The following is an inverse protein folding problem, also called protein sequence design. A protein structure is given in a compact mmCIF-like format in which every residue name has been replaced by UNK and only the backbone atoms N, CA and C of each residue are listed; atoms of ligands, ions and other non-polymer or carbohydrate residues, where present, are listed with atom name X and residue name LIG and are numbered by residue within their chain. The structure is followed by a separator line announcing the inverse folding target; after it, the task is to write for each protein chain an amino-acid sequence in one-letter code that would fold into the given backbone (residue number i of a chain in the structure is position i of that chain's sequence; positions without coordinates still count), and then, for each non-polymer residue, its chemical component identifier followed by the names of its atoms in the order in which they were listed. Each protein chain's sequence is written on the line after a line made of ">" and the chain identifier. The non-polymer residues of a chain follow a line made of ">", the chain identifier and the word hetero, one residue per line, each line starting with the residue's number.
data_IF_484107259837
#
_entry.id   IF_484107259837
#
_cell.length_a   1.000
_cell.length_b   1.000
_cell.length_c   1.000
_cell.angle_alpha   90.00
_cell.angle_beta   90.00
_cell.angle_gamma   90.00
#
_symmetry.space_group_name_H-M   'P 1'
#
loop_
_entity.id
_entity.type
_entity.pdbx_description
1 polymer ?
#
# COMPACT_ATOMS: atom_id res chain seq x y z
N UNK A 1 6.50 10.96 -4.38
CA UNK A 1 7.25 10.24 -3.48
C UNK A 1 7.31 9.04 -4.53
N UNK A 2 8.27 8.92 -3.52
CA UNK A 2 9.54 7.32 -4.23
C UNK A 2 9.05 6.26 -3.82
N UNK A 3 9.52 5.15 -4.21
CA UNK A 3 8.99 3.85 -4.45
C UNK A 3 9.04 3.12 -2.41
N UNK A 4 10.45 3.76 -2.06
CA UNK A 4 10.52 3.61 -0.74
C UNK A 4 10.00 4.46 0.08
N UNK A 5 9.90 5.57 -0.11
CA UNK A 5 8.79 6.34 0.43
C UNK A 5 7.54 6.11 0.95
N UNK A 6 7.34 5.35 -0.22
CA UNK A 6 5.30 4.73 0.14
C UNK A 6 5.76 3.17 0.88
N UNK A 7 7.06 2.61 0.70
CA UNK A 7 6.75 1.53 1.34
C UNK A 7 7.55 1.64 2.98
N UNK A 8 7.99 2.61 3.58
CA UNK A 8 8.58 3.16 4.31
C UNK A 8 6.95 3.28 5.00
N UNK A 9 6.15 4.24 4.49
CA UNK A 9 5.19 4.86 4.80
C UNK A 9 3.92 3.74 5.12
N UNK A 10 3.50 2.99 4.19
CA UNK A 10 2.79 1.86 4.04
C UNK A 10 3.40 0.99 5.50
N UNK A 11 4.24 0.39 5.42
CA UNK A 11 4.80 -0.45 6.81
C UNK A 11 4.10 0.12 8.11
N UNK A 12 4.64 1.83 7.80
CA UNK A 12 4.39 2.64 9.59
C UNK A 12 2.88 2.37 9.65
N UNK A 13 2.50 2.20 8.15
CA UNK A 13 0.81 2.70 8.45
C UNK A 13 0.43 1.47 9.15
N UNK A 14 0.75 0.45 8.39
CA UNK A 14 0.03 -0.79 8.59
C UNK A 14 0.39 -1.45 9.84
N UNK A 15 1.32 -1.20 10.55
CA UNK A 15 1.90 -1.76 11.82
C UNK A 15 1.04 -0.64 12.36
N UNK A 16 0.91 0.47 12.77
CA UNK A 16 0.17 1.08 13.70
C UNK A 16 -1.32 0.81 13.39
N UNK A 17 -1.76 0.31 12.41
CA UNK A 17 -3.15 -0.16 11.88
C UNK A 17 -3.27 -1.10 13.03
N UNK A 18 -2.45 -2.12 12.52
CA UNK A 18 -2.94 -3.56 13.08
C UNK A 18 -2.34 -3.97 14.07
N UNK A 19 -1.57 -2.75 15.43
CA UNK A 19 -1.16 -2.68 16.45
C UNK A 19 0.26 -4.00 16.51
N UNK A 20 0.95 -3.94 15.49
CA UNK A 20 1.93 -4.36 15.63
C UNK A 20 3.47 -3.45 15.55
N UNK A 21 4.39 -4.13 15.51
CA UNK A 21 5.60 -3.39 14.88
C UNK A 21 6.28 -3.09 13.92
N UNK A 22 6.74 -1.95 13.11
CA UNK A 22 7.23 -2.36 11.69
C UNK A 22 7.92 -2.78 11.47
N UNK A 23 8.55 -3.36 11.97
CA UNK A 23 9.11 -5.19 11.56
C UNK A 23 8.58 -6.67 11.61
N UNK A 24 7.19 -6.63 12.51
CA UNK A 24 6.24 -7.38 11.44
C UNK A 24 5.61 -7.54 10.37
N UNK A 25 5.71 -6.02 9.93
CA UNK A 25 4.95 -6.28 8.49
C UNK A 25 5.93 -5.90 6.88
N UNK A 26 5.92 -7.56 6.77
CA UNK A 26 6.62 -8.13 5.49
C UNK A 26 6.24 -7.50 4.64
N UNK A 27 6.72 -6.88 3.62
CA UNK A 27 6.57 -5.81 2.69
C UNK A 27 6.49 -6.58 1.51
N UNK A 28 6.74 -8.07 1.74
CA UNK A 28 6.67 -9.11 0.26
C UNK A 28 5.61 -10.36 0.76
N UNK A 29 4.50 -9.66 2.18
CA UNK A 29 3.53 -10.59 2.33
C UNK A 29 2.80 -9.97 1.66
N UNK A 30 1.08 -10.91 1.30
CA UNK A 30 0.38 -10.80 1.12
C UNK A 30 -0.59 -9.68 2.25
N UNK A 31 -1.04 -8.74 2.02
CA UNK A 31 -1.58 -8.02 3.20
C UNK A 31 -3.06 -8.79 3.64
N UNK A 32 -3.52 -9.79 3.04
CA UNK A 32 -4.56 -10.67 3.68
C UNK A 32 -4.02 -11.18 4.94
N UNK A 33 -2.50 -11.67 4.74
CA UNK A 33 -1.59 -12.15 5.60
C UNK A 33 -1.04 -11.78 6.55
N UNK A 34 -1.39 -10.67 7.14
CA UNK A 34 -1.11 -9.81 7.49
C UNK A 34 -2.40 -8.84 8.37
N UNK A 35 -3.36 -9.21 7.78
CA UNK A 35 -4.35 -9.22 8.95
C UNK A 35 -5.19 -8.07 8.59
N UNK A 36 -4.89 -7.40 7.14
CA UNK A 36 -5.74 -6.60 6.65
C UNK A 36 -7.38 -7.17 5.49
N UNK A 37 -8.77 -6.97 6.21
CA UNK A 37 -9.91 -7.02 5.67
C UNK A 37 -10.39 -6.53 4.88
N UNK A 38 -11.37 -6.57 4.54
CA UNK A 38 -12.03 -5.43 3.19
C UNK A 38 -12.31 -4.16 4.13
N UNK A 39 -12.67 -4.09 5.05
CA UNK A 39 -13.06 -2.95 6.27
C UNK A 39 -11.61 -1.98 5.91
N UNK A 40 -10.56 -3.21 6.51
CA UNK A 40 -9.27 -2.25 6.39
C UNK A 40 -8.95 -1.98 5.27
N UNK A 41 -9.02 -2.56 4.36
CA UNK A 41 -8.79 -2.38 2.52
C UNK A 41 -9.43 -0.88 2.52
N UNK A 42 -10.53 -0.79 2.96
CA UNK A 42 -11.08 0.54 2.97
C UNK A 42 -10.09 2.06 3.36
N UNK A 43 -10.04 1.72 4.43
CA UNK A 43 -9.59 2.41 4.99
C UNK A 43 -8.31 3.24 4.71
N UNK A 44 -7.57 2.05 4.47
CA UNK A 44 -6.29 2.11 3.64
C UNK A 44 -6.43 2.93 2.31
N UNK A 45 -7.23 2.85 1.39
CA UNK A 45 -7.81 3.28 0.31
C UNK A 45 -8.01 4.53 0.30
N UNK A 46 -8.48 4.81 1.53
CA UNK A 46 -8.98 5.96 1.78
C UNK A 46 -7.33 7.19 2.08
N UNK A 47 -7.06 6.81 3.28
CA UNK A 47 -6.00 7.28 3.69
C UNK A 47 -4.78 7.16 2.47
N UNK A 48 -4.53 6.12 1.77
CA UNK A 48 -3.53 6.45 0.53
C UNK A 48 -4.23 7.57 -0.45
N UNK A 49 -5.06 7.99 -0.59
CA UNK A 49 -5.70 9.21 -1.81
C UNK A 49 -5.30 10.15 -0.75
N UNK A 50 -5.42 10.26 -0.12
CA UNK A 50 -5.20 11.72 1.35
C UNK A 50 -3.50 11.57 1.37
N UNK A 51 -2.75 10.82 1.06
CA UNK A 51 -1.66 10.78 1.75
C UNK A 51 -0.82 11.23 0.03
N UNK A 52 -1.26 10.67 -0.89
CA UNK A 52 -0.48 10.59 -2.12
C UNK A 52 -0.76 11.70 -2.96
N UNK A 53 -2.42 12.02 -2.43
CA UNK A 53 -3.04 12.97 -3.48
C UNK A 53 -3.92 12.50 -4.92
N UNK A 54 -3.57 11.12 -5.02
CA UNK A 54 -3.63 10.48 -6.36
C UNK A 54 -4.81 9.40 -5.46
N UNK A 55 -6.26 8.82 -6.46
CA UNK A 55 -7.19 8.53 -6.07
C UNK A 55 -6.76 6.99 -5.91
N UNK A 56 -6.76 6.32 -4.76
CA UNK A 56 -6.29 4.84 -4.92
C UNK A 56 -7.58 4.42 -4.33
N UNK A 57 -8.20 3.32 -5.30
CA UNK A 57 -9.55 2.61 -4.54
C UNK A 57 -9.17 0.95 -4.45
N UNK A 58 -10.34 0.78 -3.38
CA UNK A 58 -9.61 -0.88 -2.86
C UNK A 58 -9.52 -1.68 -4.20
N UNK A 59 -9.99 -1.71 -5.16
CA UNK A 59 -9.75 -2.77 -5.93
C UNK A 59 -8.22 -2.43 -6.66
N UNK A 60 -7.81 -1.60 -6.46
CA UNK A 60 -6.37 -1.18 -6.44
C UNK A 60 -5.25 -1.90 -5.72
N UNK A 61 -5.63 -2.08 -4.68
CA UNK A 61 -5.01 -2.52 -3.60
C UNK A 61 -5.48 -4.00 -3.80
N UNK A 62 -6.42 -4.71 -4.15
CA UNK A 62 -6.46 -5.99 -4.36
C UNK A 62 -5.72 -6.51 -5.51
N UNK A 63 -5.37 -5.30 -6.46
CA UNK A 63 -5.07 -6.39 -8.04
C UNK A 63 -3.19 -6.04 -7.63
N UNK A 64 -2.66 -5.66 -6.37
CA UNK A 64 -1.24 -5.21 -5.63
C UNK A 64 -1.23 -5.83 -4.38
N UNK A 65 -1.25 -6.97 -4.15
CA UNK A 65 -1.30 -7.20 -2.61
C UNK A 65 -0.61 -7.48 -2.04
N UNK A 66 0.77 -7.01 -2.27
CA UNK A 66 1.71 -6.83 -1.12
C UNK A 66 2.21 -5.28 -1.28
N UNK A 67 3.31 -4.94 0.04
CA UNK A 67 3.25 -3.47 0.31
C UNK A 67 4.45 -3.23 -1.09
N UNK A 68 4.72 -4.05 -1.40
CA UNK A 68 6.14 -3.76 -2.62
C UNK A 68 5.65 -4.04 -4.06
N UNK A 69 4.40 -4.81 -4.36
CA UNK A 69 3.50 -4.29 -5.73
C UNK A 69 2.62 -2.64 -5.64
N UNK A 70 2.49 -2.75 -4.36
CA UNK A 70 1.36 -1.68 -4.31
C UNK A 70 2.62 -0.34 -4.17
N UNK A 71 3.70 -0.42 -3.50
CA UNK A 71 4.38 1.05 -3.66
C UNK A 71 5.23 1.04 -4.78
N UNK A 72 5.37 0.04 -5.92
CA UNK A 72 5.40 -0.04 -7.34
C UNK A 72 4.25 0.89 -7.70
N UNK A 73 3.03 0.21 -8.14
CA UNK A 73 2.27 0.48 -8.67
C UNK A 73 2.22 2.34 -8.40
N UNK A 74 2.00 2.75 -6.90
CA UNK A 74 1.68 4.04 -6.60
C UNK A 74 2.57 4.56 -7.27
N UNK A 75 4.18 5.01 -7.17
CA UNK A 75 4.99 6.12 -7.13
C UNK A 75 5.21 5.94 -8.81
N UNK A 76 4.43 5.22 -9.73
CA UNK A 76 4.81 5.01 -10.83
C UNK A 76 5.76 4.58 -11.66
N UNK A 77 6.95 3.69 -10.84
CA UNK A 77 7.69 3.06 -11.28
C UNK A 77 7.49 2.25 -12.35
N UNK A 78 6.37 1.23 -12.50
CA UNK A 78 6.26 0.25 -12.96
C UNK A 78 5.19 0.68 -14.37
N UNK A 79 5.28 2.15 -14.38
CA UNK A 79 4.20 2.35 -15.57
C UNK A 79 5.44 2.86 -16.84
N UNK A 80 4.67 2.19 -17.51
CA UNK A 80 5.08 2.85 -19.08
C UNK A 80 4.60 3.74 -19.25
N UNK A 81 5.16 4.99 -18.59
CA UNK A 81 4.39 5.27 -19.10
C UNK A 81 3.16 5.53 -19.55
N UNK A 82 3.17 5.30 -19.41
CA UNK A 82 2.36 5.23 -19.97
C UNK A 82 1.99 5.25 -20.57
N UNK A 83 2.59 5.52 -20.33
CA UNK A 83 1.95 5.21 -21.14
C UNK A 83 1.58 5.40 -21.90
N UNK A 84 1.68 5.43 -21.62
CA UNK A 84 1.70 6.29 -22.18
C UNK A 84 1.58 6.19 -22.63
#
# INVERSE_FOLDING_TARGET
>A
MTRQQLMDWLRDYLADLLDVTPEQVGTDIPLEYLGVDSATTLVLSADLTAHTGRETRPAEIFDHPTIEQLATYLSGSGEPAGVR
#
